data_IF_628826528783
#
_entry.id   IF_628826528783
#
_cell.length_a   1.000
_cell.length_b   1.000
_cell.length_c   1.000
_cell.angle_alpha   90.00
_cell.angle_beta   90.00
_cell.angle_gamma   90.00
#
_symmetry.space_group_name_H-M   'P 1'
#
loop_
_entity.id
_entity.type
_entity.pdbx_description
1 polymer ?
#
# COMPACT_ATOMS: atom_id res chain seq x y z
N UNK A 1 -8.94 -7.95 4.90
CA UNK A 1 -7.88 -8.64 6.29
C UNK A 1 -7.94 -10.54 6.21
N UNK A 2 -7.11 -10.88 6.55
CA UNK A 2 -8.18 -12.90 7.12
C UNK A 2 -8.32 -12.37 8.23
N UNK A 3 -9.26 -13.60 8.28
CA UNK A 3 -9.98 -13.40 9.48
C UNK A 3 -9.37 -14.16 10.70
N UNK A 4 -8.83 -13.83 11.60
CA UNK A 4 -8.22 -13.95 12.89
C UNK A 4 -8.72 -15.14 13.71
N UNK A 5 -10.12 -15.52 14.21
CA UNK A 5 -10.81 -16.00 14.97
C UNK A 5 -10.37 -17.30 15.62
N UNK A 6 -9.73 -18.59 14.56
CA UNK A 6 -9.42 -18.68 14.56
C UNK A 6 -8.03 -19.52 15.71
N UNK A 7 -6.98 -18.00 15.05
CA UNK A 7 -6.04 -17.37 16.03
C UNK A 7 -6.32 -16.57 17.44
N UNK A 8 -7.22 -16.13 17.12
CA UNK A 8 -7.43 -15.60 18.81
C UNK A 8 -8.30 -16.35 19.70
N UNK A 9 -8.76 -17.74 19.39
CA UNK A 9 -8.92 -18.48 20.31
C UNK A 9 -8.02 -19.45 20.84
N UNK A 10 -6.89 -19.72 19.99
CA UNK A 10 -5.70 -20.35 20.83
C UNK A 10 -5.06 -19.58 21.32
N UNK A 11 -5.13 -18.34 21.17
CA UNK A 11 -4.13 -17.01 22.08
C UNK A 11 -5.06 -17.51 23.56
N UNK A 12 -5.99 -18.55 24.00
CA UNK A 12 -6.59 -18.87 24.98
C UNK A 12 -6.79 -17.76 26.35
N UNK A 13 -7.03 -16.53 26.12
CA UNK A 13 -6.93 -15.39 27.21
C UNK A 13 -5.89 -14.75 27.00
N UNK A 14 -4.78 -15.36 26.19
CA UNK A 14 -3.33 -14.21 26.36
C UNK A 14 -3.49 -12.84 25.52
N UNK A 15 -2.74 -11.91 25.73
CA UNK A 15 -2.77 -10.77 25.48
C UNK A 15 -1.35 -10.20 24.38
N UNK A 16 -1.10 -11.85 24.08
CA UNK A 16 -0.08 -11.32 22.99
C UNK A 16 -0.68 -11.26 21.38
N UNK A 17 -1.69 -10.03 21.12
CA UNK A 17 -2.06 -9.40 20.38
C UNK A 17 -1.47 -7.60 19.91
N UNK A 18 -2.04 -7.44 18.91
CA UNK A 18 -1.95 -5.95 18.65
C UNK A 18 -3.31 -5.37 19.20
N UNK A 19 -3.87 -4.29 19.75
CA UNK A 19 -4.93 -3.43 20.10
C UNK A 19 -5.42 -2.44 18.93
N UNK A 20 -5.93 -2.50 18.61
CA UNK A 20 -6.37 -1.19 17.59
C UNK A 20 -7.87 -0.72 18.19
N UNK A 21 -7.63 0.24 19.02
CA UNK A 21 -8.98 0.99 19.27
C UNK A 21 -8.86 2.49 18.02
N UNK A 22 -9.91 2.63 17.75
CA UNK A 22 -10.67 3.50 16.32
C UNK A 22 -11.88 4.13 16.37
N UNK A 23 -11.87 5.71 16.63
CA UNK A 23 -13.05 6.50 16.52
C UNK A 23 -12.75 7.57 15.46
N UNK A 24 -13.64 7.49 15.03
CA UNK A 24 -14.06 8.83 13.63
C UNK A 24 -14.09 9.99 14.60
N UNK A 25 -14.38 9.92 15.94
CA UNK A 25 -15.37 10.91 16.00
C UNK A 25 -16.26 11.60 15.51
N UNK A 26 -17.19 12.82 16.17
CA UNK A 26 -18.37 13.74 15.47
C UNK A 26 -18.23 13.48 14.18
N UNK A 27 -18.86 13.45 13.33
CA UNK A 27 -19.41 13.56 11.74
C UNK A 27 -20.57 14.63 11.72
N UNK A 28 -20.04 14.79 10.50
CA UNK A 28 -21.09 16.09 9.67
C UNK A 28 -20.95 15.89 8.16
N UNK A 29 -21.76 16.49 7.84
CA UNK A 29 -22.08 16.66 6.09
C UNK A 29 -22.60 15.14 5.98
N UNK A 30 -22.94 15.76 4.21
CA UNK A 30 -23.29 14.03 3.46
C UNK A 30 -22.74 14.17 2.45
N UNK A 31 -21.29 12.86 2.36
CA UNK A 31 -21.55 11.97 3.19
C UNK A 31 -20.54 12.58 4.11
N UNK A 32 -20.73 11.51 5.35
CA UNK A 32 -20.47 11.95 6.60
C UNK A 32 -18.77 11.97 6.79
N UNK A 33 -18.65 12.89 7.18
CA UNK A 33 -16.50 13.47 7.38
C UNK A 33 -16.59 14.17 8.89
N UNK A 34 -15.32 13.13 9.77
CA UNK A 34 -14.71 13.96 11.21
C UNK A 34 -15.13 15.43 10.87
N UNK A 35 -15.97 15.97 12.02
CA UNK A 35 -16.14 17.54 12.18
C UNK A 35 -14.71 17.70 12.63
N UNK A 36 -13.78 17.17 13.87
CA UNK A 36 -12.88 17.98 14.43
C UNK A 36 -11.50 17.17 13.81
N UNK A 37 -11.24 17.78 12.51
CA UNK A 37 -9.96 16.63 11.73
C UNK A 37 -8.57 17.98 12.63
N UNK A 38 -8.82 19.03 12.90
CA UNK A 38 -7.68 19.47 13.89
C UNK A 38 -7.43 19.28 14.85
N UNK A 39 -8.05 18.68 15.40
CA UNK A 39 -8.42 17.62 17.15
C UNK A 39 -8.21 15.99 16.29
N UNK A 40 -7.11 15.27 14.83
CA UNK A 40 -6.87 14.37 15.04
C UNK A 40 -5.71 13.47 15.89
N UNK A 41 -5.68 13.04 16.28
CA UNK A 41 -4.10 12.14 16.80
C UNK A 41 -4.55 10.77 16.70
N UNK A 42 -3.09 10.15 16.79
CA UNK A 42 -2.76 8.51 16.58
C UNK A 42 -1.63 8.69 17.74
N UNK A 43 -2.29 7.90 18.66
CA UNK A 43 -1.21 7.14 19.77
C UNK A 43 -0.92 5.73 19.57
N UNK A 44 1.02 5.15 19.58
CA UNK A 44 1.26 4.11 19.95
C UNK A 44 2.21 3.67 20.75
N UNK A 45 1.15 2.85 21.46
CA UNK A 45 2.25 2.52 22.97
C UNK A 45 2.47 1.39 22.39
N UNK A 46 3.95 1.16 22.53
CA UNK A 46 4.89 0.13 22.23
C UNK A 46 4.94 -0.99 23.65
N UNK A 47 4.40 -0.64 24.66
CA UNK A 47 4.56 -1.45 25.91
C UNK A 47 3.70 -2.61 26.20
N UNK A 48 2.05 -1.53 25.62
CA UNK A 48 0.96 -2.55 26.28
C UNK A 48 0.46 -2.82 24.39
N UNK A 49 1.46 -2.71 23.17
CA UNK A 49 1.51 -2.58 22.09
C UNK A 49 -0.11 -2.48 21.82
N UNK A 50 -0.66 -1.28 21.78
CA UNK A 50 -1.71 -0.84 21.45
C UNK A 50 -1.84 0.55 20.52
N UNK A 51 -2.68 0.91 19.67
CA UNK A 51 -3.25 2.03 18.59
C UNK A 51 -4.41 2.44 18.79
N UNK A 52 -4.37 4.08 19.58
CA UNK A 52 -5.54 4.40 19.76
C UNK A 52 -5.47 5.85 18.79
N UNK A 53 -6.58 5.69 17.81
CA UNK A 53 -6.70 6.77 16.70
C UNK A 53 -8.28 7.85 16.96
N UNK A 54 -8.44 8.51 16.70
CA UNK A 54 -9.37 9.26 16.73
C UNK A 54 -9.09 10.52 16.32
N UNK A 55 -10.60 11.01 15.75
CA UNK A 55 -11.26 11.84 14.50
C UNK A 55 -10.44 11.75 13.17
N UNK A 56 -10.41 10.21 12.96
CA UNK A 56 -9.31 9.71 11.14
C UNK A 56 -10.26 8.86 10.98
N UNK A 57 -10.67 9.23 9.98
CA UNK A 57 -11.37 7.64 8.55
C UNK A 57 -10.67 7.55 7.51
N UNK A 58 -9.52 8.48 7.09
CA UNK A 58 -9.01 7.68 6.02
C UNK A 58 -7.77 7.22 6.22
N UNK A 59 -8.08 5.78 5.57
CA UNK A 59 -7.29 4.21 5.81
C UNK A 59 -6.10 4.32 6.36
N UNK A 60 -5.18 5.04 6.21
CA UNK A 60 -3.87 4.83 6.73
C UNK A 60 -4.01 5.61 7.92
N UNK A 61 -5.04 6.15 8.99
CA UNK A 61 -5.16 6.32 10.10
C UNK A 61 -5.90 6.20 10.86
N UNK A 62 -7.40 5.18 10.24
CA UNK A 62 -7.79 4.75 10.29
C UNK A 62 -8.39 2.86 10.63
N UNK A 63 -7.16 2.15 9.75
CA UNK A 63 -7.10 0.85 9.41
C UNK A 63 -6.20 0.42 10.09
N UNK A 64 -6.10 -0.48 11.20
CA UNK A 64 -5.39 -1.03 12.12
C UNK A 64 -4.77 -1.44 11.42
N UNK A 65 -4.86 -2.68 10.76
CA UNK A 65 -3.39 -3.88 10.17
C UNK A 65 -3.39 -3.24 8.85
N UNK A 66 -2.69 -1.89 8.80
CA UNK A 66 -1.74 -1.61 7.49
C UNK A 66 -0.39 -0.89 8.27
N UNK A 67 -0.81 0.39 8.29
CA UNK A 67 0.83 1.31 8.97
C UNK A 67 0.65 1.54 10.21
N UNK A 68 -0.50 1.60 11.15
CA UNK A 68 -0.51 1.08 12.38
C UNK A 68 0.16 0.07 12.63
N UNK A 69 -0.52 -1.23 12.50
CA UNK A 69 0.09 -2.19 12.66
C UNK A 69 1.18 -2.40 12.55
N UNK A 70 1.80 -1.69 11.58
CA UNK A 70 3.84 -1.91 11.01
C UNK A 70 4.56 -1.51 12.37
N UNK A 71 3.76 -0.03 12.89
CA UNK A 71 4.82 0.62 13.50
C UNK A 71 5.03 -0.34 15.21
N UNK A 72 3.89 -0.91 15.28
CA UNK A 72 4.18 -1.94 16.35
C UNK A 72 4.83 -3.40 15.91
N UNK A 73 4.89 -3.47 14.86
CA UNK A 73 5.37 -5.01 14.70
C UNK A 73 7.28 -4.37 14.39
N UNK A 74 7.15 -3.47 13.76
CA UNK A 74 8.97 -3.03 13.77
C UNK A 74 9.58 -2.90 14.90
N UNK A 75 8.49 -2.32 15.84
CA UNK A 75 9.03 -2.85 17.53
C UNK A 75 8.97 -4.12 18.34
N UNK A 76 8.09 -5.21 17.39
CA UNK A 76 8.27 -6.50 18.03
C UNK A 76 9.28 -7.48 17.10
N UNK A 77 9.43 -7.46 16.27
CA UNK A 77 10.41 -7.62 15.33
C UNK A 77 11.99 -7.37 15.66
N UNK A 78 12.30 -5.78 15.97
CA UNK A 78 13.38 -5.52 16.60
C UNK A 78 13.43 -6.22 18.21
N UNK A 79 12.90 -7.25 18.53
CA UNK A 79 12.90 -7.82 19.75
C UNK A 79 12.57 -9.33 19.76
N UNK A 80 12.93 -10.09 18.42
CA UNK A 80 12.49 -10.80 17.97
C UNK A 80 13.43 -11.46 16.92
N UNK A 81 13.71 -12.80 16.39
CA UNK A 81 15.06 -12.78 15.36
C UNK A 81 14.00 -12.71 13.80
N UNK A 82 13.72 -11.99 13.41
CA UNK A 82 12.79 -11.24 12.22
C UNK A 82 12.84 -9.92 12.08
N UNK A 83 12.09 -9.50 10.55
CA UNK A 83 11.85 -8.29 10.31
C UNK A 83 10.80 -7.78 9.92
N UNK A 84 10.76 -6.96 9.97
CA UNK A 84 9.24 -6.08 9.68
C UNK A 84 9.73 -4.94 8.75
N UNK A 85 9.35 -4.95 7.46
CA UNK A 85 9.85 -3.69 6.09
C UNK A 85 8.57 -3.47 5.77
N UNK A 86 9.16 -2.24 5.30
CA UNK A 86 7.75 -1.37 4.09
C UNK A 86 8.19 -2.14 2.71
N UNK A 87 8.17 -3.21 2.71
CA UNK A 87 8.80 -3.97 1.54
C UNK A 87 7.46 -4.45 0.17
N UNK A 88 7.76 -4.13 -0.66
CA UNK A 88 7.21 -4.99 -1.95
C UNK A 88 7.78 -6.59 -1.57
N UNK A 89 7.12 -7.71 -2.57
CA UNK A 89 7.51 -8.45 -2.82
C UNK A 89 7.29 -9.10 -4.15
N UNK A 90 8.24 -9.46 -4.91
CA UNK A 90 7.97 -9.55 -6.61
C UNK A 90 8.69 -11.15 -6.77
N UNK A 91 8.01 -11.76 -7.51
CA UNK A 91 7.97 -12.94 -8.00
C UNK A 91 8.26 -12.77 -9.60
N UNK A 92 10.00 -12.61 -10.07
CA UNK A 92 10.04 -12.79 -11.27
C UNK A 92 10.14 -14.03 -12.12
N UNK A 93 9.62 -14.27 -13.27
CA UNK A 93 9.79 -15.21 -13.78
C UNK A 93 10.48 -14.54 -15.14
N UNK A 94 11.57 -15.45 -15.77
CA UNK A 94 11.97 -15.23 -16.72
C UNK A 94 11.23 -16.02 -18.26
N UNK A 95 10.99 -15.16 -18.92
CA UNK A 95 10.54 -15.53 -20.23
C UNK A 95 11.65 -16.87 -21.15
N UNK A 96 10.97 -17.97 -21.19
CA UNK A 96 11.27 -19.46 -21.27
C UNK A 96 12.22 -19.89 -20.31
N UNK A 97 11.87 -19.70 -18.96
CA UNK A 97 12.27 -20.55 -18.06
C UNK A 97 11.28 -20.86 -17.06
N UNK A 98 11.23 -22.22 -16.23
CA UNK A 98 9.89 -22.55 -15.65
C UNK A 98 10.53 -22.06 -14.26
N UNK A 99 11.53 -21.13 -13.68
CA UNK A 99 11.44 -20.47 -12.30
C UNK A 99 10.90 -19.53 -12.26
N UNK A 100 10.52 -19.54 -10.77
CA UNK A 100 10.36 -18.14 -10.36
C UNK A 100 11.54 -17.28 -9.47
N UNK A 101 11.96 -16.06 -9.44
CA UNK A 101 12.76 -15.82 -8.74
C UNK A 101 12.03 -14.47 -7.77
N UNK A 102 12.69 -14.65 -6.41
CA UNK A 102 11.62 -13.13 -5.73
C UNK A 102 12.41 -12.63 -5.22
N UNK A 103 12.16 -11.42 -5.21
CA UNK A 103 12.81 -10.33 -4.75
C UNK A 103 11.69 -9.11 -3.93
N UNK A 104 12.63 -8.54 -3.00
CA UNK A 104 11.89 -7.56 -1.89
C UNK A 104 12.15 -6.55 -1.94
N UNK A 105 12.14 -5.31 -1.45
CA UNK A 105 12.34 -4.07 -1.67
C UNK A 105 11.66 -2.53 -1.16
N UNK A 106 12.32 -1.62 -0.28
CA UNK A 106 11.75 -0.40 0.06
C UNK A 106 12.10 1.18 -1.07
N UNK A 107 10.58 1.37 -1.63
CA UNK A 107 11.17 2.25 -2.66
C UNK A 107 10.34 3.82 -1.56
N UNK A 108 10.39 4.60 -1.09
CA UNK A 108 9.43 5.73 -0.74
C UNK A 108 8.84 5.73 -1.54
N UNK A 109 7.76 7.04 -1.10
CA UNK A 109 6.48 7.25 -1.31
C UNK A 109 6.50 7.86 -2.66
N UNK A 110 5.28 7.57 -3.51
CA UNK A 110 5.46 7.90 -5.34
C UNK A 110 6.88 7.43 -6.18
N UNK A 111 7.76 6.45 -5.50
CA UNK A 111 8.84 6.09 -5.90
C UNK A 111 8.29 5.15 -7.07
N UNK A 112 7.25 4.47 -7.51
CA UNK A 112 7.08 3.23 -8.55
C UNK A 112 7.12 1.89 -7.48
N UNK A 113 6.86 2.15 -6.25
CA UNK A 113 6.83 0.77 -5.48
C UNK A 113 5.64 -0.18 -6.23
N UNK A 114 4.36 0.44 -5.82
CA UNK A 114 3.25 -0.88 -6.56
C UNK A 114 3.73 -1.39 -8.24
N UNK A 115 3.96 -0.16 -9.12
CA UNK A 115 4.35 -0.32 -10.64
C UNK A 115 5.95 -1.59 -10.47
N UNK A 116 6.65 -1.47 -9.94
CA UNK A 116 7.99 -2.85 -9.59
C UNK A 116 6.71 -3.73 -9.19
N UNK A 117 6.58 -4.07 -8.32
CA UNK A 117 5.63 -5.20 -7.35
C UNK A 117 4.88 -5.70 -9.01
N UNK A 118 4.50 -4.92 -9.46
CA UNK A 118 2.98 -5.34 -10.48
C UNK A 118 3.72 -5.23 -12.20
N UNK A 119 5.06 -5.32 -12.08
CA UNK A 119 5.91 -5.52 -13.55
C UNK A 119 5.30 -6.61 -14.48
N UNK A 120 4.63 -6.09 -15.53
CA UNK A 120 3.87 -6.84 -16.84
C UNK A 120 5.18 -8.13 -17.21
N UNK A 121 4.05 -9.44 -17.07
CA UNK A 121 4.48 -10.52 -17.06
C UNK A 121 4.95 -11.54 -15.66
N UNK A 122 5.16 -10.05 -14.41
CA UNK A 122 5.89 -10.97 -13.22
C UNK A 122 4.58 -11.30 -12.32
N UNK A 123 4.85 -12.11 -11.40
CA UNK A 123 4.05 -12.34 -10.12
C UNK A 123 3.63 -11.59 -8.84
N UNK A 124 3.20 -10.93 -8.13
CA UNK A 124 2.75 -10.11 -7.19
C UNK A 124 2.87 -11.27 -6.20
N UNK A 125 3.13 -11.10 -4.55
CA UNK A 125 2.52 -11.30 -3.57
C UNK A 125 2.29 -10.08 -2.55
N UNK A 126 3.51 -9.35 -2.95
CA UNK A 126 2.36 -8.09 -2.24
C UNK A 126 3.07 -6.87 -2.57
N UNK A 127 2.59 -5.70 -2.16
CA UNK A 127 2.87 -4.07 -2.38
C UNK A 127 3.30 -3.42 -1.68
N UNK A 128 3.17 -4.02 -0.07
CA UNK A 128 3.14 -3.03 0.33
C UNK A 128 4.36 -3.11 2.07
N UNK A 129 4.12 -4.57 2.59
CA UNK A 129 4.57 -4.69 3.75
C UNK A 129 4.77 -6.39 3.62
N UNK A 130 6.35 -6.50 4.18
CA UNK A 130 6.72 -7.89 4.01
C UNK A 130 7.36 -7.98 5.56
N UNK A 131 7.00 -9.16 5.87
CA UNK A 131 7.69 -9.75 6.97
C UNK A 131 8.76 -10.73 6.39
N UNK A 132 10.14 -11.12 7.20
CA UNK A 132 11.05 -11.70 6.71
C UNK A 132 11.83 -12.44 7.62
N UNK A 133 11.90 -13.69 7.10
CA UNK A 133 12.67 -14.81 8.76
C UNK A 133 13.74 -15.42 7.78
N UNK A 134 14.76 -15.56 8.77
CA UNK A 134 15.91 -16.41 7.99
C UNK A 134 15.18 -17.92 8.26
N UNK A 135 15.16 -18.84 7.13
CA UNK A 135 14.84 -20.06 7.08
C UNK A 135 15.72 -21.05 7.37
N UNK A 136 15.40 -22.56 7.28
CA UNK A 136 16.15 -23.48 7.21
C UNK A 136 16.59 -23.97 5.84
N UNK A 137 16.46 -23.10 4.65
CA UNK A 137 17.28 -23.98 3.27
C UNK A 137 18.42 -22.35 3.20
N UNK A 138 18.35 -21.89 3.94
CA UNK A 138 19.79 -20.95 4.02
C UNK A 138 19.08 -19.55 3.75
N UNK A 139 18.01 -19.22 3.26
CA UNK A 139 17.69 -17.86 3.07
C UNK A 139 16.42 -16.88 3.35
N UNK A 140 16.19 -16.32 3.88
CA UNK A 140 15.03 -15.36 4.19
C UNK A 140 14.14 -15.28 3.10
N UNK A 141 12.90 -15.90 4.27
CA UNK A 141 11.24 -16.18 3.91
C UNK A 141 10.70 -14.99 4.24
N UNK A 142 10.15 -14.46 2.68
CA UNK A 142 8.95 -13.29 3.03
C UNK A 142 7.71 -13.78 3.09
N UNK A 143 6.90 -13.10 3.83
CA UNK A 143 5.40 -13.05 3.60
C UNK A 143 4.68 -11.64 3.40
N UNK A 144 3.93 -11.82 2.70
CA UNK A 144 3.01 -11.03 2.55
C UNK A 144 1.18 -10.62 3.65
N UNK A 145 1.68 -9.55 5.05
CA UNK A 145 0.27 -9.67 5.54
C UNK A 145 -0.50 -9.10 5.31
N UNK A 146 -1.24 -8.58 4.10
CA UNK A 146 -1.52 -7.96 3.52
C UNK A 146 -2.67 -8.54 2.64
N UNK A 147 -3.76 -8.53 2.40
CA UNK A 147 -4.91 -9.61 1.42
C UNK A 147 -5.03 -9.03 -0.10
N UNK A 148 -4.74 -7.33 0.34
CA UNK A 148 -4.97 -6.80 -0.63
C UNK A 148 -4.47 -5.50 -0.90
N UNK A 149 -4.13 -4.38 -1.60
CA UNK A 149 -4.09 -3.07 -2.17
C UNK A 149 -4.94 -2.38 -2.06
N UNK A 150 -4.21 -0.92 -1.20
CA UNK A 150 -4.95 0.48 -1.17
C UNK A 150 -3.99 1.55 -1.59
N UNK A 151 -3.70 1.08 -3.07
CA UNK A 151 -3.19 1.99 -4.28
C UNK A 151 -3.33 2.99 -4.76
N UNK A 152 -2.88 4.16 -4.89
CA UNK A 152 -3.05 5.32 -5.55
C UNK A 152 -3.66 5.35 -7.11
N UNK A 153 -4.69 5.68 -7.16
CA UNK A 153 -5.31 5.19 -8.81
C UNK A 153 -5.24 6.47 -9.67
N UNK A 154 -4.74 7.24 -9.23
CA UNK A 154 -3.90 8.52 -10.15
C UNK A 154 -2.86 7.92 -10.68
N UNK A 155 -3.20 8.16 -12.21
CA UNK A 155 -2.65 7.81 -13.74
C UNK A 155 -2.32 6.29 -13.76
N UNK A 156 -3.28 5.32 -12.84
CA UNK A 156 -3.68 3.85 -13.44
C UNK A 156 -4.34 4.07 -15.09
N UNK A 157 -3.67 3.69 -15.68
CA UNK A 157 -3.78 3.31 -17.37
C UNK A 157 -3.65 1.92 -18.14
N UNK A 158 -4.58 1.80 -19.13
CA UNK A 158 -4.07 0.71 -20.02
C UNK A 158 -2.95 0.56 -20.51
N UNK A 159 -1.93 1.52 -20.87
CA UNK A 159 -0.20 1.45 -21.29
C UNK A 159 0.93 1.39 -20.13
N UNK A 160 0.14 1.80 -18.96
CA UNK A 160 1.74 1.66 -18.04
C UNK A 160 0.93 0.63 -16.96
N UNK A 161 -0.53 0.59 -16.34
CA UNK A 161 -0.15 -0.46 -15.71
C UNK A 161 -1.69 -1.01 -16.03
N UNK A 162 -1.48 -2.18 -16.73
CA UNK A 162 -2.59 -2.85 -17.77
C UNK A 162 -3.22 -3.64 -16.56
N UNK A 163 -2.72 -4.27 -15.60
CA UNK A 163 -3.39 -5.30 -14.62
C UNK A 163 -4.37 -4.72 -14.14
N UNK A 164 -3.65 -3.52 -13.33
CA UNK A 164 -4.68 -3.06 -12.37
C UNK A 164 -5.14 -2.54 -12.88
N UNK A 165 -5.32 -1.40 -14.43
CA UNK A 165 -6.28 -1.35 -15.00
C UNK A 165 -7.50 -2.30 -15.43
N UNK A 166 -6.96 -3.20 -15.83
CA UNK A 166 -8.58 -4.47 -16.62
C UNK A 166 -8.91 -4.75 -14.97
N UNK A 167 -8.44 -5.04 -13.90
CA UNK A 167 -9.06 -5.54 -12.83
C UNK A 167 -10.06 -4.32 -12.07
N UNK A 168 -9.60 -2.77 -12.22
CA UNK A 168 -10.54 -1.80 -12.04
C UNK A 168 -11.70 -1.51 -12.67
N UNK A 169 -11.17 -2.12 -14.07
CA UNK A 169 -12.65 -1.91 -15.18
C UNK A 169 -13.96 -3.10 -15.66
N UNK A 170 -13.40 -4.04 -14.80
CA UNK A 170 -14.18 -5.24 -15.36
C UNK A 170 -14.79 -5.62 -13.57
N UNK A 171 -16.28 -5.91 -13.53
CA UNK A 171 -17.30 -6.24 -12.74
C UNK A 171 -16.63 -7.00 -11.59
N UNK A 172 -16.23 -6.56 -10.25
CA UNK A 172 -15.78 -7.47 -9.30
C UNK A 172 -16.22 -6.62 -7.91
N UNK A 173 -15.54 -7.29 -6.74
CA UNK A 173 -15.63 -5.99 -5.48
C UNK A 173 -14.68 -5.09 -4.94
N UNK A 174 -14.50 -3.85 -5.53
CA UNK A 174 -13.71 -2.81 -5.18
C UNK A 174 -14.21 -1.70 -4.70
N UNK A 175 -13.56 -0.64 -3.45
CA UNK A 175 -13.50 0.10 -3.34
C UNK A 175 -13.35 1.52 -3.57
N UNK A 176 -13.55 2.46 -4.29
CA UNK A 176 -13.03 3.28 -4.71
C UNK A 176 -13.04 4.75 -3.87
N UNK A 177 -12.45 5.18 -3.44
CA UNK A 177 -12.15 6.72 -2.80
C UNK A 177 -11.79 8.00 -3.25
N UNK A 178 -12.76 9.03 -3.10
CA UNK A 178 -12.49 10.15 -3.49
C UNK A 178 -12.12 10.11 -5.51
N UNK A 179 -12.69 9.46 -6.04
CA UNK A 179 -12.80 9.41 -7.51
C UNK A 179 -13.84 10.07 -7.92
N UNK A 180 -14.32 10.72 -9.11
CA UNK A 180 -15.28 11.00 -9.70
C UNK A 180 -16.33 9.71 -9.93
N UNK A 181 -17.64 10.04 -9.66
CA UNK A 181 -18.48 9.32 -10.20
C UNK A 181 -19.83 9.89 -10.79
N UNK A 182 -19.85 8.57 -11.76
CA UNK A 182 -21.38 9.54 -12.72
C UNK A 182 -21.55 8.34 -13.08
N UNK A 183 -23.12 8.12 -13.23
CA UNK A 183 -23.94 7.16 -13.24
C UNK A 183 -23.61 5.28 -13.05
N UNK A 184 -22.95 5.56 -11.83
CA UNK A 184 -22.41 4.21 -11.53
C UNK A 184 -20.75 3.65 -11.44
N UNK A 185 -20.33 4.76 -12.55
CA UNK A 185 -18.83 4.44 -13.00
C UNK A 185 -18.14 5.46 -12.36
N UNK A 186 -17.11 4.72 -12.36
CA UNK A 186 -15.71 5.69 -11.23
C UNK A 186 -14.92 6.28 -12.64
N UNK A 187 -14.13 7.34 -12.43
CA UNK A 187 -13.38 8.09 -13.05
C UNK A 187 -12.35 8.50 -12.30
N UNK A 188 -11.08 8.56 -12.79
CA UNK A 188 -9.76 9.03 -11.96
C UNK A 188 -9.02 9.63 -13.24
N UNK A 189 -8.04 10.78 -12.05
CA UNK A 189 -7.32 11.66 -12.76
C UNK A 189 -5.87 10.40 -13.58
N UNK A 190 -5.91 10.78 -14.94
CA UNK A 190 -4.60 10.08 -16.07
C UNK A 190 -5.81 8.27 -16.83
N UNK A 191 -6.57 8.40 -16.24
CA UNK A 191 -7.46 6.83 -16.70
C UNK A 191 -7.72 6.12 -18.06
N UNK A 192 -6.77 7.67 -19.09
CA UNK A 192 -6.82 7.31 -20.51
C UNK A 192 -8.13 7.10 -21.18
N UNK A 193 -9.06 7.43 -20.53
CA UNK A 193 -10.46 7.80 -21.14
C UNK A 193 -11.00 9.70 -20.96
N UNK A 194 -11.94 9.68 -21.63
CA UNK A 194 -12.39 10.84 -21.48
C UNK A 194 -13.64 11.02 -20.19
N UNK A 195 -13.50 11.73 -19.21
CA UNK A 195 -14.23 12.13 -18.11
C UNK A 195 -15.63 12.36 -18.45
N UNK A 196 -16.56 12.63 -17.89
CA UNK A 196 -18.07 13.12 -18.28
C UNK A 196 -18.09 14.34 -17.89
N UNK A 197 -18.21 15.18 -18.05
CA UNK A 197 -18.77 16.55 -18.27
C UNK A 197 -19.37 17.03 -16.40
N UNK A 198 -19.89 16.23 -15.79
CA UNK A 198 -20.73 15.93 -14.44
C UNK A 198 -20.55 14.70 -13.57
N UNK A 199 -20.82 14.60 -12.49
CA UNK A 199 -21.12 13.59 -11.77
C UNK A 199 -20.59 14.00 -10.05
N UNK A 200 -20.34 13.01 -9.31
CA UNK A 200 -20.17 13.53 -7.40
C UNK A 200 -18.68 12.83 -7.33
N UNK A 201 -17.73 13.89 -6.76
CA UNK A 201 -16.97 13.66 -6.29
C UNK A 201 -16.49 14.06 -4.72
N UNK A 202 -15.31 13.92 -4.37
CA UNK A 202 -15.06 14.31 -3.11
C UNK A 202 -14.93 15.86 -2.55
N UNK A 203 -15.99 16.53 -3.65
CA UNK A 203 -16.00 17.62 -3.46
C UNK A 203 -17.74 18.32 -3.43
N UNK A 204 -18.27 16.94 -3.46
CA UNK A 204 -19.70 16.68 -3.62
C UNK A 204 -20.42 16.66 -5.21
N UNK A 205 -21.28 17.42 -5.42
CA UNK A 205 -21.66 17.85 -6.73
C UNK A 205 -20.67 18.61 -7.57
N UNK A 206 -19.83 18.08 -8.54
CA UNK A 206 -19.02 18.39 -9.54
C UNK A 206 -19.29 18.61 -10.94
N UNK A 207 -18.88 19.72 -11.88
CA UNK A 207 -18.82 20.24 -12.84
C UNK A 207 -17.57 20.15 -13.53
N UNK A 208 -17.23 19.83 -14.86
CA UNK A 208 -15.92 20.56 -15.56
C UNK A 208 -16.22 22.12 -15.19
N UNK A 209 -14.67 22.24 -15.04
CA UNK A 209 -14.57 24.11 -14.59
C UNK A 209 -14.54 24.73 -13.27
N UNK A 210 -15.69 23.98 -12.67
CA UNK A 210 -15.83 24.40 -11.08
C UNK A 210 -14.83 24.54 -10.17
N UNK A 211 -15.09 25.47 -9.64
CA UNK A 211 -13.97 26.01 -8.62
C UNK A 211 -13.99 26.13 -7.11
N UNK A 212 -12.90 26.13 -6.35
CA UNK A 212 -13.38 26.32 -4.46
C UNK A 212 -13.93 27.62 -4.18
N UNK A 213 -13.91 27.70 -3.03
CA UNK A 213 -14.23 29.37 -2.15
C UNK A 213 -13.11 30.17 -2.45
N UNK A 214 -11.92 29.18 -2.44
CA UNK A 214 -10.29 30.33 -3.31
C UNK A 214 -10.03 30.31 -4.33
N UNK A 215 -11.02 30.03 -5.34
CA UNK A 215 -10.82 29.98 -6.83
C UNK A 215 -9.52 29.05 -7.60
N UNK A 216 -9.58 28.14 -6.35
CA UNK A 216 -8.56 26.88 -7.70
C UNK A 216 -9.67 25.76 -8.22
N UNK A 217 -9.51 25.93 -9.30
CA UNK A 217 -9.98 24.91 -9.82
C UNK A 217 -10.42 23.04 -9.49
N UNK A 218 -11.46 22.34 -9.31
CA UNK A 218 -11.41 21.47 -8.42
C UNK A 218 -11.30 19.99 -9.11
N UNK A 219 -10.37 19.08 -9.03
CA UNK A 219 -9.84 18.33 -9.90
C UNK A 219 -11.27 17.01 -9.78
N UNK A 220 -11.46 16.51 -10.97
CA UNK A 220 -12.71 15.57 -11.10
C UNK A 220 -12.49 14.27 -10.14
N UNK A 221 -11.29 14.14 -9.91
CA UNK A 221 -10.28 13.26 -8.35
C UNK A 221 -9.51 13.88 -7.54
N UNK A 222 -9.66 13.25 -6.53
CA UNK A 222 -8.67 13.76 -5.10
C UNK A 222 -7.06 13.19 -5.87
N UNK A 223 -5.96 14.11 -5.68
CA UNK A 223 -5.02 13.44 -6.25
C UNK A 223 -4.21 12.06 -5.22
N UNK A 224 -4.73 12.37 -4.24
CA UNK A 224 -4.37 10.67 -3.45
C UNK A 224 -5.97 9.96 -3.46
N UNK A 225 -6.55 9.98 -4.26
CA UNK A 225 -7.53 8.97 -4.43
C UNK A 225 -7.34 7.27 -4.65
N UNK A 226 -7.83 6.55 -4.06
CA UNK A 226 -7.60 5.38 -4.13
C UNK A 226 -8.40 4.46 -4.84
N UNK A 227 -8.10 2.89 -4.38
CA UNK A 227 -8.38 1.78 -4.87
C UNK A 227 -8.59 0.72 -4.24
N UNK A 228 -9.24 -0.12 -3.71
CA UNK A 228 -9.13 -1.23 -2.60
C UNK A 228 -9.27 -2.34 -3.34
N UNK A 229 -8.72 -3.66 -3.51
CA UNK A 229 -9.03 -4.43 -4.16
C UNK A 229 -8.62 -5.76 -3.32
N UNK A 230 -8.92 -7.03 -3.64
CA UNK A 230 -7.87 -8.21 -3.65
C UNK A 230 -6.81 -8.36 -4.22
N UNK A 231 -5.95 -8.93 -3.48
CA UNK A 231 -4.53 -9.04 -4.31
C UNK A 231 -4.89 -10.54 -5.16
N UNK A 232 -5.69 -11.36 -4.68
CA UNK A 232 -6.52 -12.58 -5.86
C UNK A 232 -7.12 -12.14 -6.91
N UNK A 233 -7.62 -11.35 -7.08
CA UNK A 233 -8.48 -10.81 -7.93
C UNK A 233 -7.64 -10.40 -9.36
N UNK A 234 -6.38 -10.29 -8.98
CA UNK A 234 -5.02 -9.75 -10.08
C UNK A 234 -4.77 -10.90 -10.40
N UNK A 235 -5.07 -10.97 -12.12
CA UNK A 235 -4.27 -11.80 -12.66
C UNK A 235 -3.16 -12.49 -13.29
N UNK A 236 -2.16 -11.66 -11.92
CA UNK A 236 -0.81 -11.84 -11.96
C UNK A 236 -0.19 -12.29 -10.28
N UNK A 237 -1.16 -12.44 -9.40
CA UNK A 237 -1.38 -12.87 -8.29
C UNK A 237 -0.04 -13.69 -8.61
N UNK A 238 0.57 -14.28 -7.18
CA UNK A 238 1.60 -15.43 -7.28
C UNK A 238 0.65 -16.44 -6.74
N UNK A 239 0.93 -17.62 -7.06
CA UNK A 239 -0.17 -19.15 -6.33
C UNK A 239 0.32 -19.43 -4.87
N UNK A 240 1.82 -18.46 -4.39
CA UNK A 240 2.10 -18.90 -3.20
C UNK A 240 2.18 -17.32 -2.38
N UNK A 241 1.15 -16.51 -2.51
CA UNK A 241 0.64 -15.43 -1.93
C UNK A 241 -0.02 -15.73 -0.12
N UNK A 242 -0.78 -16.77 -0.13
CA UNK A 242 -1.08 -17.31 0.74
C UNK A 242 -0.26 -18.62 1.84
N UNK A 243 1.17 -18.94 1.25
CA UNK A 243 2.00 -20.07 2.05
C UNK A 243 2.07 -19.50 3.31
N UNK A 244 1.93 -20.69 4.16
CA UNK A 244 2.89 -19.49 5.36
C UNK A 244 4.04 -20.31 5.51
N UNK A 245 4.61 -20.97 4.60
CA UNK A 245 6.56 -20.56 5.13
C UNK A 245 7.00 -19.25 4.40
N UNK A 246 5.86 -18.46 3.17
CA UNK A 246 6.37 -17.51 2.79
C UNK A 246 7.47 -18.09 0.98
N UNK A 247 8.05 -17.13 1.05
CA UNK A 247 8.87 -16.78 -0.38
C UNK A 247 10.36 -17.00 0.13
N UNK A 248 11.39 -17.43 -0.24
CA UNK A 248 12.59 -17.54 -0.97
C UNK A 248 13.33 -15.86 -1.03
N UNK A 249 13.35 -15.55 -0.38
CA UNK A 249 14.23 -13.99 -1.13
C UNK A 249 15.71 -14.05 -1.50
N UNK A 250 15.71 -13.95 -2.80
CA UNK A 250 17.01 -13.95 -3.71
C UNK A 250 17.97 -12.39 -3.86
N UNK A 251 17.29 -11.41 -3.54
CA UNK A 251 17.86 -9.98 -3.50
C UNK A 251 17.12 -8.91 -2.83
N UNK A 252 17.35 -8.05 -2.10
CA UNK A 252 16.34 -6.52 -1.60
C UNK A 252 16.43 -5.49 -2.33
N UNK A 253 15.87 -4.80 -2.92
CA UNK A 253 16.15 -3.64 -3.86
C UNK A 253 15.66 -2.66 -2.91
N UNK A 254 16.49 -1.40 -3.41
CA UNK A 254 16.57 -0.34 -2.62
C UNK A 254 16.21 0.94 -3.52
N UNK A 255 14.90 1.97 -3.47
CA UNK A 255 15.16 2.12 -4.86
C UNK A 255 14.41 4.01 -3.88
N UNK A 256 14.74 5.04 -5.42
CA UNK A 256 14.34 6.58 -4.96
C UNK A 256 14.37 6.70 -6.12
N UNK A 257 14.24 8.71 -6.16
CA UNK A 257 14.29 9.50 -7.29
C UNK A 257 15.46 10.05 -7.49
N UNK A 258 15.73 10.46 -8.32
CA UNK A 258 17.01 10.88 -8.45
C UNK A 258 17.11 10.90 -10.24
N UNK A 259 17.56 12.47 -10.17
CA UNK A 259 17.66 12.83 -11.67
C UNK A 259 19.21 12.76 -12.00
N UNK A 260 20.22 13.10 -11.05
CA UNK A 260 21.61 13.34 -11.53
C UNK A 260 22.30 12.67 -10.83
N UNK A 261 22.48 11.94 -9.57
CA UNK A 261 23.58 11.72 -9.01
C UNK A 261 23.59 10.34 -9.30
N UNK A 262 23.00 9.08 -8.82
CA UNK A 262 22.84 7.66 -8.38
C UNK A 262 22.97 6.94 -10.02
N UNK A 263 23.70 6.01 -10.33
CA UNK A 263 23.37 5.05 -11.54
C UNK A 263 22.22 4.39 -11.41
N UNK A 264 21.53 4.26 -12.27
CA UNK A 264 20.05 3.50 -12.30
C UNK A 264 20.12 2.06 -12.08
N UNK A 265 21.20 1.73 -11.69
CA UNK A 265 21.49 0.03 -10.96
C UNK A 265 22.34 0.02 -10.55
N UNK A 266 23.16 -0.31 -8.75
CA UNK A 266 24.13 -0.65 -8.01
C UNK A 266 23.55 -1.85 -7.56
N UNK A 267 24.90 -2.70 -7.45
CA UNK A 267 24.98 -3.96 -6.61
C UNK A 267 26.07 -3.62 -5.74
N UNK A 268 24.93 -4.15 -4.33
CA UNK A 268 25.90 -3.92 -2.99
C UNK A 268 27.24 -4.88 -3.44
N UNK A 269 28.56 -4.57 -2.70
CA UNK A 269 29.92 -5.34 -2.93
C UNK A 269 29.38 -6.68 -1.57
N UNK A 270 28.56 -6.35 -0.62
CA UNK A 270 28.26 -7.70 0.47
C UNK A 270 27.19 -6.90 1.37
N UNK A 271 26.60 -7.89 2.43
CA UNK A 271 25.98 -7.43 2.65
C UNK A 271 25.70 -5.93 3.92
N UNK A 272 27.09 -5.94 4.63
CA UNK A 272 26.86 -4.20 5.09
C UNK A 272 26.93 -4.00 4.17
N UNK A 273 27.32 -3.12 3.40
CA UNK A 273 27.35 -2.31 2.19
C UNK A 273 25.91 -1.96 1.75
N UNK A 274 25.60 -3.23 1.80
CA UNK A 274 24.02 -3.51 1.34
C UNK A 274 23.23 -2.97 2.44
N UNK A 275 22.98 -3.05 3.69
CA UNK A 275 22.58 -1.96 4.56
C UNK A 275 22.78 -0.69 5.04
N UNK A 276 24.19 -0.44 4.56
CA UNK A 276 24.27 1.16 4.37
C UNK A 276 23.49 1.62 3.62
N UNK A 277 23.84 1.19 2.20
CA UNK A 277 23.08 1.31 1.19
C UNK A 277 21.64 1.91 1.35
N UNK A 278 21.00 0.77 2.03
CA UNK A 278 19.32 1.14 2.57
C UNK A 278 18.93 2.09 3.27
N UNK A 279 20.07 2.51 4.31
CA UNK A 279 20.52 3.45 5.69
C UNK A 279 20.26 4.54 4.68
N UNK A 280 20.97 5.03 3.78
CA UNK A 280 21.09 6.31 3.28
C UNK A 280 20.38 6.82 1.69
N UNK A 281 19.01 5.62 2.04
CA UNK A 281 18.20 5.97 0.48
C UNK A 281 17.63 7.43 0.43
N UNK A 282 18.20 8.46 -0.38
CA UNK A 282 17.51 9.03 -0.26
C UNK A 282 16.17 9.71 -1.78
N UNK A 283 15.43 10.60 -1.51
CA UNK A 283 14.31 10.67 -2.65
C UNK A 283 13.72 12.12 -3.02
N UNK A 284 13.69 12.75 -3.85
CA UNK A 284 13.28 13.79 -4.37
C UNK A 284 12.08 13.84 -3.70
N UNK A 285 11.89 15.12 -3.23
CA UNK A 285 10.60 15.61 -2.57
C UNK A 285 9.55 15.12 -3.30
N UNK A 286 8.33 14.16 -2.91
CA UNK A 286 7.03 14.16 -3.45
C UNK A 286 6.41 14.43 -2.75
N UNK A 287 4.98 14.62 -3.63
CA UNK A 287 3.51 15.60 -2.88
C UNK A 287 2.95 14.89 -2.28
N UNK A 288 3.26 13.52 -1.72
CA UNK A 288 2.63 12.86 -0.37
C UNK A 288 3.43 13.42 0.56
N UNK A 289 4.80 14.01 0.82
CA UNK A 289 5.57 14.30 1.78
C UNK A 289 4.82 15.44 2.39
N UNK A 290 4.16 16.72 1.21
CA UNK A 290 3.77 18.08 1.85
C UNK A 290 2.64 18.30 2.64
N UNK A 291 1.87 17.22 2.66
CA UNK A 291 0.83 16.94 3.42
C UNK A 291 -0.71 17.56 2.75
#
# INVERSE_FOLDING_TARGET
YRKGYGEFKKLNGSDDFFYFIHSAGELVGNPPVTKNIDKRRIYVDLQESLVLTVNNQYAGNSLGLKKLALRLAIYKSNNEDWLTEHYFILGVRPKNKKRVTYFTGAYPSACGKTSTAMLPGQLIVGDDIAYLRPWEDGFAHAVNIEKGIFGIIKDVNPKDDPVIYEALTTPRELIFSNVLVNEGKPYWLGMGVEPPQDGFNHYGKWIDGISDEKGNKVPLAHPNARYTIKLTDLSNCDPKLDDPNGVPIHGIFYGGRDSDTMPPILESLNWEHGIFLGAIIESETTSATLG
#
